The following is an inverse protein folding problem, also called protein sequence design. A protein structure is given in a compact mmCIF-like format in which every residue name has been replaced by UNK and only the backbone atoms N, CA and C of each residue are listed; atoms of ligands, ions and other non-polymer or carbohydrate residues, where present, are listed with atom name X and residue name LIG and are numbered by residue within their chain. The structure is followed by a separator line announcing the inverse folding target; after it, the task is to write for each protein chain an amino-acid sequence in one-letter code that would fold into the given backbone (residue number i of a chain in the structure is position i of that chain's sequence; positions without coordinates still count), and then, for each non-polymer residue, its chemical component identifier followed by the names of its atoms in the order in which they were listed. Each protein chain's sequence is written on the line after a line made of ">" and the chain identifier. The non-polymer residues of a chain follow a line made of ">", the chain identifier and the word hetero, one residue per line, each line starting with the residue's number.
data_IF_136342933553
#
_entry.id   IF_136342933553
#
_cell.length_a   1.000
_cell.length_b   1.000
_cell.length_c   1.000
_cell.angle_alpha   90.00
_cell.angle_beta   90.00
_cell.angle_gamma   90.00
#
_symmetry.space_group_name_H-M   'P 1'
#
loop_
_entity.id
_entity.type
_entity.pdbx_description
1 polymer ?
#
# COMPACT_ATOMS: atom_id res chain seq x y z
N UNK A 1 -14.02 7.29 26.86
CA UNK A 1 -14.76 6.60 26.47
C UNK A 1 -14.17 7.43 24.50
N UNK A 2 -14.44 6.63 23.51
CA UNK A 2 -13.77 7.30 22.27
C UNK A 2 -15.46 7.85 21.66
N UNK A 3 -15.28 9.32 22.01
CA UNK A 3 -16.82 9.41 21.04
C UNK A 3 -16.88 9.21 19.56
N UNK A 4 -17.73 9.09 19.02
CA UNK A 4 -17.77 9.26 18.10
C UNK A 4 -17.18 10.50 17.00
N UNK A 5 -16.05 9.89 16.24
CA UNK A 5 -15.49 11.07 15.19
C UNK A 5 -16.99 12.27 14.04
N UNK A 6 -17.19 13.25 14.53
CA UNK A 6 -18.50 13.97 14.29
C UNK A 6 -18.09 14.63 12.67
N UNK A 7 -16.59 15.05 12.39
CA UNK A 7 -16.73 15.33 11.41
C UNK A 7 -14.76 15.81 10.91
N UNK A 8 -14.26 15.90 9.73
CA UNK A 8 -12.70 16.49 9.82
C UNK A 8 -12.62 17.54 8.86
N UNK A 9 -11.74 18.58 9.15
CA UNK A 9 -11.45 19.78 8.72
C UNK A 9 -11.36 20.45 9.54
N UNK A 10 -10.73 22.24 9.04
CA UNK A 10 -10.63 22.91 9.56
C UNK A 10 -11.56 23.81 10.63
N UNK A 11 -12.76 23.28 10.16
CA UNK A 11 -13.68 23.82 11.14
C UNK A 11 -15.09 23.16 11.18
N UNK A 12 -15.65 23.28 12.55
CA UNK A 12 -16.66 21.69 12.69
C UNK A 12 -17.72 23.06 13.46
N UNK A 13 -18.80 23.62 12.48
CA UNK A 13 -20.43 24.00 12.82
C UNK A 13 -21.38 23.14 13.83
N UNK A 14 -21.70 23.41 15.06
CA UNK A 14 -22.16 22.87 15.97
C UNK A 14 -23.72 23.39 15.42
N UNK A 15 -24.22 22.21 15.27
CA UNK A 15 -25.78 23.02 15.47
C UNK A 15 -26.41 23.75 16.72
N UNK A 16 -28.02 24.52 16.64
CA UNK A 16 -27.87 24.34 17.89
C UNK A 16 -27.78 23.92 19.19
N UNK A 17 -27.26 24.91 20.23
CA UNK A 17 -26.91 23.94 21.17
C UNK A 17 -27.99 24.70 22.59
N UNK A 18 -28.41 23.71 23.53
CA UNK A 18 -29.27 24.06 24.70
C UNK A 18 -28.55 23.74 25.65
N UNK A 19 -27.78 23.04 25.69
CA UNK A 19 -26.37 23.34 26.91
C UNK A 19 -25.47 22.98 26.83
N UNK A 20 -24.10 23.30 27.78
CA UNK A 20 -22.65 23.22 27.21
C UNK A 20 -22.28 22.22 27.03
N UNK A 21 -21.95 22.18 25.94
CA UNK A 21 -21.19 20.59 25.37
C UNK A 21 -19.65 20.82 25.53
N UNK A 22 -18.98 19.59 25.40
CA UNK A 22 -17.59 19.41 25.67
C UNK A 22 -17.49 18.62 24.17
N UNK A 23 -16.30 19.43 22.61
CA UNK A 23 -16.16 18.71 21.98
C UNK A 23 -14.12 18.85 22.12
N UNK A 24 -14.08 17.23 21.86
CA UNK A 24 -12.76 17.39 21.59
C UNK A 24 -11.93 17.43 20.18
N UNK A 25 -10.83 17.91 20.33
CA UNK A 25 -10.67 18.32 19.01
C UNK A 25 -9.02 17.59 19.12
N UNK A 26 -8.50 16.80 18.20
CA UNK A 26 -7.14 15.89 17.56
C UNK A 26 -6.83 16.49 16.44
N UNK A 27 -5.30 16.77 15.97
CA UNK A 27 -4.89 17.24 14.81
C UNK A 27 -4.62 15.56 14.09
N UNK A 28 -5.12 15.43 12.71
CA UNK A 28 -4.46 14.11 12.37
C UNK A 28 -3.32 14.82 10.97
N UNK A 29 -2.04 14.02 10.93
CA UNK A 29 -1.28 14.09 10.33
C UNK A 29 -0.76 13.25 9.31
N UNK A 30 -1.12 13.18 7.65
CA UNK A 30 -0.75 12.04 7.05
C UNK A 30 0.02 11.49 7.11
N UNK A 31 0.13 9.90 7.20
CA UNK A 31 1.26 9.40 6.82
C UNK A 31 2.93 9.95 5.91
N UNK A 32 3.72 9.20 6.34
CA UNK A 32 4.85 9.70 4.90
C UNK A 32 4.43 8.97 3.97
N UNK A 33 3.98 9.50 2.65
CA UNK A 33 4.05 9.10 1.39
C UNK A 33 5.46 9.00 0.49
N UNK A 34 5.90 7.90 0.36
CA UNK A 34 6.84 7.40 -0.54
C UNK A 34 7.29 6.42 -1.84
N UNK A 35 8.23 6.29 -2.50
CA UNK A 35 8.32 5.47 -3.58
C UNK A 35 9.49 4.64 -3.39
N UNK A 36 9.43 3.07 -3.56
CA UNK A 36 10.14 2.13 -3.39
C UNK A 36 10.26 1.66 -4.90
N UNK A 37 11.37 0.59 -4.90
CA UNK A 37 11.40 -0.17 -5.89
C UNK A 37 12.01 0.64 -6.49
N UNK A 38 12.27 -0.21 -7.78
CA UNK A 38 12.88 0.02 -9.49
C UNK A 38 12.06 1.22 -9.94
N UNK A 39 11.94 1.80 -11.03
CA UNK A 39 11.34 2.64 -11.14
C UNK A 39 10.28 2.09 -11.97
N UNK A 40 10.88 1.25 -13.10
CA UNK A 40 10.36 0.34 -14.24
C UNK A 40 11.11 -0.81 -14.30
N UNK A 41 11.24 -1.81 -15.31
CA UNK A 41 11.82 -3.13 -15.97
C UNK A 41 12.64 -2.74 -16.73
N UNK A 42 13.37 -1.50 -16.94
CA UNK A 42 14.88 -1.35 -17.55
C UNK A 42 15.95 -1.75 -16.37
N UNK A 43 16.17 -2.42 -15.22
CA UNK A 43 17.06 -2.83 -14.72
C UNK A 43 17.52 -3.93 -14.62
N UNK A 44 17.15 -4.84 -15.81
CA UNK A 44 18.13 -5.84 -16.68
C UNK A 44 16.67 -6.67 -17.65
N UNK A 45 17.43 -8.54 -17.98
CA UNK A 45 16.49 -9.16 -18.90
C UNK A 45 15.54 -9.11 -18.24
N UNK A 46 14.71 -9.19 -19.11
CA UNK A 46 13.11 -9.89 -18.84
C UNK A 46 12.17 -10.38 -19.52
N UNK A 47 10.36 -10.84 -19.21
CA UNK A 47 9.58 -10.75 -20.72
C UNK A 47 8.24 -10.88 -19.72
N UNK A 48 7.36 -11.04 -20.51
CA UNK A 48 5.83 -11.04 -20.10
C UNK A 48 5.99 -12.70 -19.13
N UNK A 49 5.07 -12.54 -18.14
CA UNK A 49 4.95 -13.86 -17.30
C UNK A 49 3.22 -14.12 -17.41
N UNK A 50 2.81 -14.98 -18.07
CA UNK A 50 2.04 -15.46 -17.91
C UNK A 50 1.99 -17.17 -17.35
N UNK A 51 1.90 -17.41 -16.25
CA UNK A 51 1.85 -18.83 -15.59
C UNK A 51 0.86 -19.18 -14.91
N UNK A 52 0.55 -20.22 -14.58
CA UNK A 52 -0.10 -20.32 -13.24
C UNK A 52 0.84 -20.52 -12.06
N UNK A 53 1.65 -20.16 -12.09
CA UNK A 53 2.95 -19.62 -11.03
C UNK A 53 2.95 -18.54 -10.31
N UNK A 54 2.46 -18.36 -8.75
CA UNK A 54 2.43 -16.68 -8.29
C UNK A 54 3.34 -16.32 -8.56
N UNK A 55 4.19 -15.51 -9.00
CA UNK A 55 5.02 -14.31 -9.23
C UNK A 55 4.30 -13.26 -8.24
N UNK A 56 5.98 -13.36 -6.73
CA UNK A 56 5.36 -12.15 -6.20
C UNK A 56 6.84 -11.49 -5.69
N UNK A 57 6.49 -10.18 -5.29
CA UNK A 57 7.81 -9.46 -4.42
C UNK A 57 7.52 -9.94 -2.75
N UNK A 58 8.50 -10.53 -1.88
CA UNK A 58 8.80 -10.95 -0.85
C UNK A 58 8.78 -9.22 -0.12
N UNK A 59 8.53 -8.61 0.93
CA UNK A 59 8.54 -7.49 1.93
C UNK A 59 8.67 -7.58 3.29
N UNK A 60 9.16 -6.92 3.58
CA UNK A 60 8.77 -6.83 5.33
C UNK A 60 8.53 -5.93 5.88
N UNK A 61 6.96 -5.40 6.36
CA UNK A 61 6.34 -4.02 6.71
C UNK A 61 7.05 -3.94 8.26
N UNK A 62 7.51 -2.64 8.73
CA UNK A 62 8.03 -2.84 9.91
C UNK A 62 6.52 -1.93 10.88
N UNK A 63 5.15 -1.42 10.15
CA UNK A 63 4.52 -0.82 10.49
C UNK A 63 3.18 -0.67 9.53
N UNK A 64 2.40 -0.52 10.31
CA UNK A 64 0.75 -0.94 9.30
C UNK A 64 1.40 0.23 8.03
N UNK A 65 0.45 0.20 6.70
CA UNK A 65 0.83 0.84 5.69
C UNK A 65 0.14 0.76 5.01
N UNK A 66 -0.33 1.48 3.47
CA UNK A 66 -1.15 1.10 2.12
C UNK A 66 -0.14 1.51 1.31
N UNK A 67 -0.01 -0.09 0.20
CA UNK A 67 0.44 0.24 -1.35
C UNK A 67 -0.22 1.10 -1.82
N UNK A 68 -0.41 2.21 -2.58
CA UNK A 68 -1.35 3.02 -3.06
C UNK A 68 -1.29 2.92 -4.52
N UNK A 69 0.14 2.87 -5.22
CA UNK A 69 0.37 2.84 -6.82
C UNK A 69 1.18 2.21 -7.00
N UNK A 70 1.54 1.36 -7.96
CA UNK A 70 2.18 0.93 -8.66
C UNK A 70 2.62 1.18 -10.16
N UNK A 71 3.72 1.03 -10.63
CA UNK A 71 3.97 0.47 -11.99
C UNK A 71 4.04 -0.63 -12.54
N UNK A 72 3.39 -0.91 -13.61
CA UNK A 72 3.46 -2.31 -14.22
C UNK A 72 3.29 -2.02 -15.52
N UNK A 73 4.09 -3.26 -16.22
CA UNK A 73 4.06 -3.35 -17.91
C UNK A 73 2.68 -4.13 -18.38
N UNK A 74 1.78 -4.61 -18.69
CA UNK A 74 1.04 -4.94 -19.48
C UNK A 74 1.22 -5.80 -20.48
N UNK A 75 1.48 -6.91 -21.01
CA UNK A 75 1.55 -7.49 -22.40
C UNK A 75 0.42 -7.43 -23.22
N UNK A 76 -0.62 -7.50 -22.80
CA UNK A 76 -2.28 -7.47 -23.44
C UNK A 76 -3.38 -6.28 -22.41
N UNK A 77 -4.10 -5.84 -23.19
CA UNK A 77 -5.16 -5.37 -22.08
C UNK A 77 -5.82 -6.23 -21.35
N UNK A 78 -6.36 -6.04 -19.77
CA UNK A 78 -7.46 -6.78 -19.47
C UNK A 78 -7.75 -6.52 -18.04
N UNK A 79 -8.37 -7.09 -16.83
CA UNK A 79 -8.12 -7.50 -15.69
C UNK A 79 -6.54 -8.08 -15.10
N UNK A 80 -6.23 -7.26 -14.43
CA UNK A 80 -4.95 -7.88 -13.45
C UNK A 80 -5.56 -8.18 -11.83
N UNK A 81 -5.47 -9.38 -11.30
CA UNK A 81 -5.86 -9.37 -9.82
C UNK A 81 -4.41 -9.42 -9.12
N UNK A 82 -4.37 -7.92 -8.62
CA UNK A 82 -2.87 -8.22 -7.86
C UNK A 82 -3.32 -8.59 -6.00
N UNK A 83 -2.79 -9.49 -5.62
CA UNK A 83 -2.89 -9.97 -4.09
C UNK A 83 -1.91 -9.46 -2.95
N UNK A 84 -2.13 -9.87 -1.77
CA UNK A 84 -1.03 -9.50 -0.75
C UNK A 84 -1.30 -11.20 -0.10
N UNK A 85 -0.47 -11.33 0.63
CA UNK A 85 -0.79 -12.80 1.49
C UNK A 85 0.27 -12.77 2.55
N UNK A 86 -0.24 -12.73 3.81
CA UNK A 86 0.73 -13.42 4.59
C UNK A 86 2.13 -14.17 4.55
N UNK A 87 2.97 -13.73 5.08
CA UNK A 87 4.45 -14.83 4.70
C UNK A 87 5.00 -14.47 3.37
N UNK A 88 6.21 -14.89 2.86
CA UNK A 88 6.87 -14.76 1.93
C UNK A 88 6.45 -16.00 0.41
N UNK A 89 6.52 -15.87 -0.76
CA UNK A 89 6.28 -16.47 -1.87
C UNK A 89 4.80 -16.92 -2.54
N UNK A 90 3.86 -15.70 -1.75
CA UNK A 90 2.38 -16.08 -2.23
C UNK A 90 1.77 -16.62 -2.33
N UNK A 91 1.67 -17.66 -1.10
CA UNK A 91 0.75 -18.77 -0.79
C UNK A 91 -0.37 -18.78 0.37
N UNK A 92 -1.90 -19.81 -0.49
CA UNK A 92 -3.15 -19.60 0.91
C UNK A 92 -3.92 -18.54 0.35
N UNK A 93 -4.89 -18.10 1.61
CA UNK A 93 -5.86 -17.18 0.96
C UNK A 93 -4.92 -15.35 1.02
N UNK A 94 -5.20 -14.78 0.26
CA UNK A 94 -4.85 -13.62 0.07
C UNK A 94 -5.51 -12.76 1.60
N UNK A 95 -4.54 -11.66 1.88
CA UNK A 95 -5.32 -10.65 3.04
C UNK A 95 -5.86 -9.44 2.25
N UNK A 96 -5.02 -9.11 1.30
CA UNK A 96 -5.72 -8.14 0.55
C UNK A 96 -5.99 -8.51 -0.96
N UNK A 97 -6.66 -8.76 -2.16
CA UNK A 97 -6.85 -8.23 -3.53
C UNK A 97 -7.38 -6.67 -4.02
N UNK A 98 -6.85 -6.78 -5.15
CA UNK A 98 -7.24 -5.82 -6.38
C UNK A 98 -7.48 -5.91 -7.74
N UNK A 99 -8.59 -5.95 -8.36
CA UNK A 99 -8.57 -5.96 -9.73
C UNK A 99 -8.73 -4.79 -10.43
N UNK A 100 -7.03 -4.49 -11.08
CA UNK A 100 -7.17 -3.36 -12.29
C UNK A 100 -7.26 -3.88 -13.57
N UNK A 101 -8.22 -2.51 -14.22
CA UNK A 101 -7.91 -2.98 -16.11
C UNK A 101 -6.78 -2.16 -16.27
N UNK A 102 -6.33 -3.42 -16.77
CA UNK A 102 -4.68 -2.77 -17.62
C UNK A 102 -4.57 -2.70 -19.16
N UNK A 103 -4.22 -1.26 -19.54
CA UNK A 103 -3.91 -1.19 -21.09
C UNK A 103 -2.93 -1.74 -20.96
N UNK A 104 -2.80 -2.20 -22.33
CA UNK A 104 -1.04 -2.85 -22.87
C UNK A 104 -0.36 -1.69 -22.38
N UNK A 105 0.99 -2.41 -22.32
CA UNK A 105 2.16 -1.43 -22.25
C UNK A 105 2.13 -0.79 -20.71
N UNK A 106 3.36 -0.15 -20.25
CA UNK A 106 3.88 0.46 -19.64
C UNK A 106 2.79 1.62 -18.69
N UNK A 107 2.45 1.51 -17.54
CA UNK A 107 1.42 2.37 -16.66
C UNK A 107 1.25 2.21 -15.47
N UNK A 108 1.07 3.56 -14.63
CA UNK A 108 0.69 3.12 -12.88
C UNK A 108 -0.50 2.92 -12.90
N UNK A 109 -0.76 2.35 -11.73
CA UNK A 109 -2.26 1.48 -11.39
C UNK A 109 -2.17 1.69 -9.98
N UNK A 110 -3.69 2.27 -9.58
CA UNK A 110 -4.07 2.64 -7.94
C UNK A 110 -4.65 1.25 -7.52
N UNK A 111 -3.87 0.71 -6.60
CA UNK A 111 -4.27 -0.44 -5.61
C UNK A 111 -4.94 0.02 -4.44
N UNK A 112 -4.38 0.67 -3.26
CA UNK A 112 -4.86 1.30 -2.39
C UNK A 112 -5.38 -0.12 -1.54
N UNK A 113 -4.11 -1.26 -1.62
CA UNK A 113 -4.02 -2.13 -0.79
C UNK A 113 -3.53 -2.31 0.61
N UNK A 114 -4.00 -2.16 1.97
CA UNK A 114 -3.42 -2.15 2.82
C UNK A 114 -2.62 -2.92 3.88
N UNK A 115 -2.04 -2.48 4.24
CA UNK A 115 -0.86 -4.29 5.06
C UNK A 115 -1.21 -3.65 6.69
N UNK A 116 -1.45 -4.94 7.29
CA UNK A 116 -2.07 -4.45 8.67
C UNK A 116 -1.09 -3.77 9.51
N UNK A 117 0.20 -4.43 10.01
CA UNK A 117 0.83 -4.17 10.53
C UNK A 117 2.48 -4.67 10.32
N UNK A 118 2.89 -5.07 10.98
CA UNK A 118 4.27 -5.19 11.25
C UNK A 118 4.47 -7.03 10.85
N UNK A 119 5.06 -7.33 10.26
CA UNK A 119 5.38 -8.96 9.37
C UNK A 119 6.31 -8.54 8.15
N UNK A 120 5.81 -9.71 7.57
CA UNK A 120 6.25 -10.57 6.44
C UNK A 120 5.05 -10.34 5.62
N UNK A 121 5.38 -9.98 4.11
CA UNK A 121 4.32 -9.92 3.25
C UNK A 121 4.58 -10.57 2.07
N UNK A 122 4.00 -11.03 0.99
CA UNK A 122 4.50 -11.20 -0.42
C UNK A 122 3.17 -10.38 -1.48
N UNK A 123 3.24 -9.66 -2.29
CA UNK A 123 2.76 -8.98 -3.17
C UNK A 123 2.68 -9.88 -4.52
N UNK A 124 1.95 -10.08 -5.62
CA UNK A 124 2.06 -10.46 -6.97
C UNK A 124 0.27 -10.94 -7.31
N UNK A 125 1.25 -11.80 -8.02
CA UNK A 125 -0.50 -12.53 -8.92
C UNK A 125 0.00 -13.67 -9.68
N UNK A 126 -0.86 -14.38 -9.93
CA UNK A 126 -0.15 -15.88 -11.20
C UNK A 126 -1.43 -15.15 -13.19
N UNK A 127 -0.74 -15.79 -13.34
CA UNK A 127 -1.65 -15.67 -14.58
C UNK A 127 -1.93 -14.38 -15.35
N UNK A 128 -1.47 -13.26 -14.87
CA UNK A 128 -1.63 -12.08 -14.46
C UNK A 128 -0.98 -11.44 -15.90
N UNK A 129 0.28 -11.78 -16.99
CA UNK A 129 0.47 -11.26 -18.20
C UNK A 129 1.47 -9.93 -17.90
N UNK A 130 1.91 -9.81 -16.80
CA UNK A 130 2.97 -8.68 -16.66
C UNK A 130 4.33 -8.86 -16.87
N UNK A 131 5.09 -7.69 -17.26
CA UNK A 131 6.54 -7.88 -17.63
C UNK A 131 7.09 -7.98 -16.17
N UNK A 132 7.83 -9.02 -15.96
CA UNK A 132 8.87 -8.93 -15.05
C UNK A 132 11.06 -8.94 -15.53
N UNK A 133 11.23 -8.93 -14.55
CA UNK A 133 13.06 -8.79 -14.99
C UNK A 133 13.36 -10.28 -14.24
N UNK A 134 14.28 -10.83 -15.06
CA UNK A 134 15.10 -12.14 -14.74
C UNK A 134 16.26 -11.83 -14.04
N UNK A 135 16.89 -10.76 -13.99
CA UNK A 135 17.94 -10.56 -13.62
C UNK A 135 18.09 -8.59 -13.17
N UNK A 136 19.19 -8.42 -12.56
CA UNK A 136 19.30 -6.78 -12.26
C UNK A 136 18.65 -6.29 -10.83
N UNK A 137 17.69 -7.13 -10.46
CA UNK A 137 17.08 -7.04 -8.77
C UNK A 137 18.32 -6.62 -7.99
N UNK A 138 18.37 -5.35 -7.02
CA UNK A 138 19.31 -5.35 -6.32
C UNK A 138 18.50 -4.94 -4.86
N UNK A 139 18.42 -6.05 -4.40
CA UNK A 139 17.59 -6.23 -2.79
C UNK A 139 18.63 -5.99 -2.00
N UNK A 140 18.45 -5.59 -0.69
CA UNK A 140 17.09 -4.80 -0.09
C UNK A 140 16.61 -3.49 -0.48
N UNK A 141 15.38 -3.18 -1.47
CA UNK A 141 14.47 -1.92 -1.46
C UNK A 141 14.11 -1.09 -0.14
N UNK A 142 14.67 -0.01 0.24
CA UNK A 142 14.21 -0.19 1.72
C UNK A 142 13.49 1.82 1.86
N UNK A 143 12.30 1.66 2.44
CA UNK A 143 11.94 2.32 3.28
C UNK A 143 12.11 2.73 4.44
N UNK A 144 13.62 3.39 5.57
CA UNK A 144 13.37 3.37 6.96
C UNK A 144 12.34 3.20 7.88
N UNK A 145 12.07 2.42 8.90
CA UNK A 145 10.90 2.21 9.53
C UNK A 145 9.88 2.29 9.00
N UNK A 146 9.70 1.61 8.22
CA UNK A 146 8.25 1.30 7.01
C UNK A 146 7.97 0.38 6.49
N UNK A 147 9.56 0.11 5.63
CA UNK A 147 9.11 -1.11 4.87
C UNK A 147 10.20 -1.34 4.37
N UNK A 148 10.68 -3.21 4.06
CA UNK A 148 11.86 -3.41 2.97
C UNK A 148 11.07 -4.65 2.25
N UNK A 149 11.26 -4.42 0.64
CA UNK A 149 11.19 -5.36 -0.24
C UNK A 149 13.00 -6.33 -0.27
N UNK A 150 12.07 -7.36 0.16
CA UNK A 150 13.95 -8.21 0.29
C UNK A 150 14.14 -9.46 -0.72
N UNK A 151 13.22 -10.03 -1.73
CA UNK A 151 13.25 -10.83 -2.36
C UNK A 151 12.31 -10.94 -3.59
N UNK A 152 12.29 -11.83 -4.29
CA UNK A 152 11.07 -12.48 -5.48
C UNK A 152 10.37 -13.65 -4.62
N UNK A 153 9.81 -14.21 -5.33
CA UNK A 153 9.12 -15.52 -5.16
C UNK A 153 9.61 -16.60 -5.85
N UNK A 154 10.42 -16.36 -6.76
CA UNK A 154 11.54 -17.57 -7.61
C UNK A 154 12.16 -18.04 -6.91
N UNK A 155 11.97 -19.56 -7.31
CA UNK A 155 11.89 -20.77 -6.84
C UNK A 155 14.15 -21.06 -7.15
N UNK A 156 14.43 -20.53 -8.00
CA UNK A 156 15.89 -20.12 -8.23
C UNK A 156 15.84 -18.63 -8.10
N UNK A 157 17.04 -18.71 -7.61
CA UNK A 157 17.72 -16.92 -7.99
C UNK A 157 16.55 -16.00 -7.53
N UNK A 158 16.31 -16.08 -6.40
CA UNK A 158 15.17 -15.02 -5.89
C UNK A 158 15.79 -13.47 -5.93
N UNK A 159 16.87 -13.38 -5.53
CA UNK A 159 17.69 -12.24 -5.86
C UNK A 159 17.81 -11.77 -7.13
N UNK A 160 17.76 -12.32 -8.20
CA UNK A 160 17.73 -11.90 -9.26
C UNK A 160 16.73 -11.55 -10.38
N UNK A 161 15.38 -11.60 -9.71
CA UNK A 161 13.80 -11.97 -10.61
C UNK A 161 13.46 -10.67 -9.81
N UNK A 162 12.22 -9.83 -10.17
CA UNK A 162 11.87 -8.55 -10.09
C UNK A 162 9.95 -8.92 -10.67
N UNK A 163 9.45 -9.03 -9.95
CA UNK A 163 8.28 -9.19 -10.25
C UNK A 163 7.39 -8.14 -10.43
N UNK A 164 6.83 -7.76 -11.51
CA UNK A 164 5.80 -7.07 -11.77
C UNK A 164 5.51 -5.61 -11.68
N UNK A 165 5.70 -5.39 -9.83
CA UNK A 165 5.15 -3.91 -9.60
C UNK A 165 6.51 -3.34 -9.33
N UNK A 166 6.42 -2.59 -9.91
CA UNK A 166 7.61 -1.15 -9.81
C UNK A 166 7.35 -0.15 -9.14
N UNK A 167 7.99 1.25 -8.33
CA UNK A 167 7.99 2.36 -8.22
C UNK A 167 6.55 2.15 -7.63
N UNK A 168 6.64 1.42 -6.35
CA UNK A 168 5.19 1.86 -5.18
C UNK A 168 5.58 3.01 -4.84
N UNK A 169 4.42 3.60 -4.66
CA UNK A 169 3.76 4.31 -4.13
C UNK A 169 3.49 3.53 -2.71
N UNK A 170 3.82 4.44 -1.54
CA UNK A 170 3.33 3.92 -0.33
C UNK A 170 2.71 4.84 0.67
N UNK A 171 2.15 4.74 1.69
CA UNK A 171 1.71 5.25 2.63
C UNK A 171 2.01 4.85 4.21
N UNK A 172 2.73 5.39 4.92
CA UNK A 172 2.95 4.77 6.33
C UNK A 172 1.25 5.50 6.71
N UNK A 173 0.71 5.51 8.43
CA UNK A 173 0.25 5.29 9.15
C UNK A 173 0.25 7.08 9.59
N UNK A 174 -0.91 7.41 9.29
CA UNK A 174 -1.52 8.67 10.04
C UNK A 174 -1.17 8.78 11.21
N UNK A 175 -0.56 9.89 12.09
CA UNK A 175 -0.47 10.48 13.56
C UNK A 175 -1.83 11.73 14.10
N UNK A 176 -2.21 10.84 15.44
CA UNK A 176 -3.09 11.85 15.35
C UNK A 176 -2.68 12.34 16.66
N UNK A 177 -3.03 13.56 17.19
CA UNK A 177 -2.50 14.04 18.26
C UNK A 177 -3.18 13.98 19.38
N UNK A 178 -3.17 13.79 20.33
CA UNK A 178 -3.58 13.96 21.93
C UNK A 178 -4.99 15.24 21.54
N UNK A 179 -6.07 14.42 22.08
CA UNK A 179 -7.39 14.62 21.71
C UNK A 179 -7.62 16.08 23.22
N UNK A 180 -7.99 17.41 22.35
CA UNK A 180 -7.97 18.67 23.48
C UNK A 180 -9.44 18.65 23.75
N UNK A 181 -9.51 19.05 25.04
CA UNK A 181 -11.26 19.24 24.92
C UNK A 181 -11.65 20.70 24.99
N UNK A 182 -12.55 21.02 24.50
CA UNK A 182 -13.10 22.72 24.00
C UNK A 182 -14.40 22.99 24.57
N UNK A 183 -14.50 23.27 25.43
CA UNK A 183 -15.49 23.33 26.57
C UNK A 183 -16.49 24.66 25.91
N UNK A 184 -18.18 24.65 25.19
CA UNK A 184 -18.76 25.64 24.74
C UNK A 184 -19.92 25.80 25.92
N UNK A 185 -19.95 26.68 26.14
CA UNK A 185 -20.92 27.29 27.03
C UNK A 185 -21.75 28.17 26.34
N UNK A 186 -23.14 27.65 27.10
CA UNK A 186 -24.24 28.38 26.09
C UNK A 186 -24.72 29.41 27.41
N UNK A 187 -24.77 30.72 26.87
CA UNK A 187 -25.52 32.10 27.59
C UNK A 187 -26.51 32.04 27.18
N UNK A 188 -27.56 31.42 28.70
CA UNK A 188 -29.21 31.56 28.75
C UNK A 188 -29.40 33.29 28.79
N UNK A 189 -29.98 34.36 27.31
CA UNK A 189 -30.62 35.53 27.72
C UNK A 189 -31.64 35.19 28.34
#
# INVERSE_FOLDING_TARGET
>A
GQGNQVETGAFYVTGPLSNATTIFVAQAIPGIQSNIGPTNGSIGGGGYHNTGFTGALNFTAEDKLTIVSAWIDAGNAGPRTISIWNGFNGGGTPIASVTVNASQGPQRVTLNLEVPGPGDYSIGGSSINLFRNQTGANYPYVIPNLLSIVSSSATTSPADFYYYLYDWEVQGPSCQSDQVPVNIQVDRA
#
